data_IF_588617513815
#
_entry.id   IF_588617513815
#
_cell.length_a   1.000
_cell.length_b   1.000
_cell.length_c   1.000
_cell.angle_alpha   90.00
_cell.angle_beta   90.00
_cell.angle_gamma   90.00
#
_symmetry.space_group_name_H-M   'P 1'
#
loop_
_entity.id
_entity.type
_entity.pdbx_description
1 polymer ?
#
# COMPACT_ATOMS: atom_id res chain seq x y z
N UNK A 1 -31.04 -22.98 5.04
CA UNK A 1 -30.04 -21.93 5.70
C UNK A 1 -29.33 -21.39 4.73
N UNK A 2 -29.65 -20.21 4.48
CA UNK A 2 -29.28 -19.10 3.15
C UNK A 2 -27.28 -19.04 3.63
N UNK A 3 -26.90 -19.94 2.21
CA UNK A 3 -24.96 -19.88 2.77
C UNK A 3 -25.18 -17.84 2.35
N UNK A 4 -24.61 -17.14 3.63
CA UNK A 4 -24.49 -15.83 3.40
C UNK A 4 -22.94 -16.05 2.51
N UNK A 5 -23.20 -15.34 1.45
CA UNK A 5 -22.26 -15.39 -0.03
C UNK A 5 -21.57 -13.92 0.54
N UNK A 6 -19.97 -14.46 0.79
CA UNK A 6 -19.36 -13.57 1.37
C UNK A 6 -18.96 -12.62 -0.03
N UNK A 7 -19.04 -11.25 0.50
CA UNK A 7 -19.12 -9.80 -0.17
C UNK A 7 -17.48 -9.28 -0.38
N UNK A 8 -17.38 -8.72 -1.97
CA UNK A 8 -15.63 -8.35 -2.03
C UNK A 8 -15.85 -7.35 -2.74
N UNK A 9 -15.37 -6.23 -1.81
CA UNK A 9 -14.87 -4.74 -2.22
C UNK A 9 -13.60 -4.30 -2.87
N UNK A 10 -13.23 -3.87 -4.20
CA UNK A 10 -12.48 -3.71 -4.89
C UNK A 10 -12.44 -2.52 -5.10
N UNK A 11 -11.00 -2.20 -5.04
CA UNK A 11 -10.60 -0.99 -4.66
C UNK A 11 -9.33 -0.65 -5.54
N UNK A 12 -9.11 0.19 -6.90
CA UNK A 12 -7.67 0.28 -7.50
C UNK A 12 -6.88 1.65 -6.44
N UNK A 13 -5.22 1.61 -6.84
CA UNK A 13 -4.72 2.38 -6.06
C UNK A 13 -3.60 2.55 -7.47
N UNK A 14 -4.22 3.68 -8.23
CA UNK A 14 -3.10 3.32 -9.38
C UNK A 14 -1.59 4.27 -9.10
N UNK A 15 -1.31 3.75 -8.42
CA UNK A 15 0.37 4.86 -8.02
C UNK A 15 1.59 4.27 -8.23
N UNK A 16 2.29 4.91 -8.90
CA UNK A 16 3.65 4.86 -9.77
C UNK A 16 4.61 5.29 -9.22
N UNK A 17 4.59 6.35 -7.85
CA UNK A 17 5.22 7.32 -7.17
C UNK A 17 6.18 6.93 -6.15
N UNK A 18 6.38 5.34 -5.67
CA UNK A 18 7.31 4.86 -4.71
C UNK A 18 8.30 4.06 -5.52
N UNK A 19 8.26 3.99 -6.58
CA UNK A 19 9.69 3.71 -7.24
C UNK A 19 9.83 4.63 -8.84
N UNK A 20 10.76 4.14 -9.81
CA UNK A 20 11.17 5.05 -11.12
C UNK A 20 10.66 4.85 -11.86
N UNK A 21 10.40 3.60 -12.64
CA UNK A 21 9.45 2.63 -13.52
C UNK A 21 7.74 3.73 -13.52
N UNK A 22 7.53 3.92 -15.25
CA UNK A 22 6.34 4.37 -14.88
C UNK A 22 5.57 3.13 -15.69
N UNK A 23 4.33 3.50 -15.72
CA UNK A 23 3.01 2.35 -16.25
C UNK A 23 2.62 1.15 -15.02
N UNK A 24 3.21 1.26 -13.91
CA UNK A 24 2.58 0.07 -12.88
C UNK A 24 0.82 1.25 -11.99
N UNK A 25 0.66 2.12 -12.42
CA UNK A 25 -0.32 3.23 -12.15
C UNK A 25 -1.49 2.03 -13.09
N UNK A 26 -1.24 1.33 -14.39
CA UNK A 26 -1.98 1.01 -15.13
C UNK A 26 -2.63 -0.66 -14.75
N UNK A 27 -1.86 -1.00 -13.59
CA UNK A 27 -2.20 -2.46 -12.65
C UNK A 27 -3.94 -2.47 -12.84
N UNK A 28 -4.63 -1.52 -11.77
CA UNK A 28 -5.46 -1.70 -11.48
C UNK A 28 -6.55 -1.80 -12.50
N UNK A 29 -6.60 -0.82 -13.67
CA UNK A 29 -6.99 -1.15 -14.87
C UNK A 29 -6.65 -2.04 -15.97
N UNK A 30 -5.78 -2.85 -15.87
CA UNK A 30 -5.71 -4.14 -16.59
C UNK A 30 -5.97 -5.43 -15.85
N UNK A 31 -5.90 -5.52 -14.64
CA UNK A 31 -6.42 -6.82 -13.78
C UNK A 31 -8.44 -6.32 -13.61
N UNK A 32 -8.62 -5.55 -13.95
CA UNK A 32 -10.36 -5.03 -14.42
C UNK A 32 -10.12 -5.73 -15.94
N UNK A 33 -9.60 -5.28 -16.81
CA UNK A 33 -9.75 -5.57 -17.83
C UNK A 33 -9.00 -7.63 -18.56
N UNK A 34 -8.42 -7.68 -17.48
CA UNK A 34 -8.35 -8.62 -17.37
C UNK A 34 -9.67 -10.18 -16.97
N UNK A 35 -10.47 -9.70 -16.36
CA UNK A 35 -11.90 -10.30 -16.36
C UNK A 35 -11.85 -10.66 -14.93
N UNK A 36 -11.10 -10.11 -13.83
CA UNK A 36 -10.87 -10.60 -12.40
C UNK A 36 -12.59 -10.54 -11.94
N UNK A 37 -13.17 -9.87 -12.24
CA UNK A 37 -15.24 -9.35 -11.76
C UNK A 37 -15.82 -10.82 -12.34
N UNK A 38 -15.43 -11.30 -13.17
CA UNK A 38 -16.08 -12.33 -13.78
C UNK A 38 -15.65 -13.85 -13.14
N UNK A 39 -14.56 -13.48 -12.80
CA UNK A 39 -13.80 -15.11 -12.70
C UNK A 39 -14.07 -14.99 -11.13
N UNK A 40 -14.11 -13.85 -9.69
CA UNK A 40 -14.80 -13.84 -8.64
C UNK A 40 -15.85 -14.10 -8.55
N UNK A 41 -17.19 -13.46 -9.40
CA UNK A 41 -18.03 -14.20 -9.61
C UNK A 41 -18.50 -15.21 -9.47
N UNK A 42 -17.77 -15.81 -10.80
CA UNK A 42 -17.83 -17.77 -10.93
C UNK A 42 -17.21 -18.31 -9.59
N UNK A 43 -16.52 -18.13 -9.05
CA UNK A 43 -15.93 -18.57 -7.74
C UNK A 43 -17.24 -18.50 -6.52
N UNK A 44 -18.41 -17.78 -6.86
CA UNK A 44 -19.34 -18.00 -5.76
C UNK A 44 -19.67 -16.41 -4.81
N UNK A 45 -18.47 -15.39 -5.57
CA UNK A 45 -18.57 -14.27 -4.68
C UNK A 45 -19.57 -13.09 -4.92
N UNK A 46 -20.02 -12.18 -4.14
CA UNK A 46 -20.55 -10.81 -4.57
C UNK A 46 -19.14 -9.97 -5.11
N UNK A 47 -19.61 -9.20 -5.78
CA UNK A 47 -18.46 -8.20 -5.56
C UNK A 47 -18.44 -7.02 -6.51
N UNK A 48 -18.44 -5.76 -5.50
CA UNK A 48 -18.38 -4.58 -5.47
C UNK A 48 -17.24 -4.07 -6.24
N UNK A 49 -17.36 -3.20 -7.36
CA UNK A 49 -16.07 -2.06 -7.97
C UNK A 49 -16.59 -0.93 -6.83
N UNK A 50 -15.60 -0.32 -6.28
CA UNK A 50 -15.35 0.77 -5.35
C UNK A 50 -14.99 1.87 -6.26
N UNK A 51 -14.18 1.22 -7.17
CA UNK A 51 -13.20 2.69 -8.07
C UNK A 51 -12.24 2.80 -7.98
N UNK A 52 -11.56 3.89 -7.68
CA UNK A 52 -9.93 4.11 -7.56
C UNK A 52 -10.00 5.18 -6.24
N UNK A 53 -9.10 4.75 -5.08
CA UNK A 53 -8.62 5.93 -4.24
C UNK A 53 -7.68 6.93 -5.36
N UNK A 54 -8.03 8.28 -5.31
CA UNK A 54 -7.11 9.12 -5.87
C UNK A 54 -5.70 9.39 -5.32
N UNK A 55 -4.80 9.55 -6.22
CA UNK A 55 -3.10 9.41 -6.15
C UNK A 55 -3.28 10.46 -6.54
N UNK A 56 -2.06 11.33 -5.97
CA UNK A 56 -1.04 12.63 -6.83
C UNK A 56 -0.86 11.76 -8.41
N UNK A 57 -0.92 12.50 -9.31
CA UNK A 57 -0.10 12.24 -10.71
C UNK A 57 1.46 12.89 -10.23
N UNK A 58 2.33 12.15 -10.95
CA UNK A 58 3.27 12.57 -11.69
C UNK A 58 3.38 14.08 -12.23
N UNK A 59 2.99 14.54 -13.29
CA UNK A 59 2.47 15.40 -13.94
C UNK A 59 1.98 16.97 -13.15
N UNK A 60 1.17 16.69 -12.10
CA UNK A 60 1.02 17.54 -11.17
C UNK A 60 1.60 18.12 -10.05
N UNK A 61 3.14 17.82 -10.05
CA UNK A 61 3.92 18.56 -9.29
C UNK A 61 4.21 19.80 -9.42
N UNK A 62 3.26 21.05 -10.18
CA UNK A 62 3.63 22.17 -10.38
C UNK A 62 3.21 22.93 -9.55
N UNK A 63 2.17 22.89 -8.44
CA UNK A 63 1.51 23.76 -7.76
C UNK A 63 2.30 23.58 -5.91
N UNK A 64 3.19 22.63 -5.67
CA UNK A 64 4.08 22.74 -4.41
C UNK A 64 5.09 22.26 -4.12
N UNK A 65 6.10 22.71 -5.11
CA UNK A 65 7.25 22.67 -4.63
C UNK A 65 7.98 23.37 -3.84
N UNK A 66 6.96 24.40 -3.00
CA UNK A 66 7.62 25.00 -1.73
C UNK A 66 7.38 24.60 -0.67
N UNK A 67 6.62 23.47 -0.30
CA UNK A 67 6.09 23.77 0.99
C UNK A 67 6.74 22.14 1.52
N UNK A 68 7.71 21.43 0.82
CA UNK A 68 8.23 20.19 1.98
C UNK A 68 9.76 19.70 1.31
N UNK A 69 10.42 20.57 1.82
CA UNK A 69 11.50 20.91 1.34
C UNK A 69 12.78 20.23 2.89
N UNK A 70 11.69 20.34 4.01
CA UNK A 70 12.19 19.95 5.75
C UNK A 70 11.45 18.64 5.81
N UNK A 71 11.05 17.95 5.09
CA UNK A 71 10.66 16.25 5.90
C UNK A 71 12.28 15.58 5.69
N UNK A 72 12.17 15.34 7.18
CA UNK A 72 13.99 14.76 7.85
C UNK A 72 14.06 13.62 7.12
N UNK A 73 13.43 13.10 6.39
CA UNK A 73 13.57 12.01 5.35
C UNK A 73 14.84 11.92 4.03
N UNK A 74 15.97 12.59 4.46
CA UNK A 74 16.68 12.85 2.87
C UNK A 74 16.89 12.04 2.26
N UNK A 75 16.72 11.98 0.84
CA UNK A 75 17.20 10.94 -0.59
C UNK A 75 16.26 10.06 -0.92
N UNK A 76 14.75 10.04 -0.04
CA UNK A 76 13.52 9.23 -0.69
C UNK A 76 13.11 10.33 -1.92
N UNK A 77 12.24 9.46 -2.44
CA UNK A 77 11.98 10.08 -4.41
C UNK A 77 10.55 10.25 -4.06
N UNK A 78 9.51 11.24 -4.32
CA UNK A 78 8.15 11.83 -3.86
C UNK A 78 7.69 11.55 -2.76
N UNK A 79 8.20 11.56 -1.85
CA UNK A 79 7.74 11.51 -0.26
C UNK A 79 6.34 12.16 -0.27
N UNK A 80 6.35 13.46 -0.40
CA UNK A 80 5.15 14.19 -0.19
C UNK A 80 4.21 13.35 -0.69
N UNK A 81 4.36 13.24 -2.04
CA UNK A 81 3.03 12.76 -2.67
C UNK A 81 3.01 11.19 -2.47
N UNK A 82 4.00 10.67 -2.36
CA UNK A 82 3.46 9.29 -1.63
C UNK A 82 2.76 9.26 -0.48
N UNK A 83 3.31 10.00 0.66
CA UNK A 83 2.67 10.24 1.99
C UNK A 83 1.61 10.90 1.63
N UNK A 84 0.84 11.74 0.85
CA UNK A 84 -0.60 11.94 0.45
C UNK A 84 -1.12 11.06 -0.12
N UNK A 85 -0.63 10.21 -0.89
CA UNK A 85 -1.56 8.49 -1.36
C UNK A 85 -1.76 8.06 0.00
N UNK A 86 -0.38 7.28 0.76
CA UNK A 86 -0.83 6.69 2.21
C UNK A 86 -1.63 7.13 3.19
N UNK A 87 -1.81 8.13 3.26
CA UNK A 87 -2.78 8.90 3.96
C UNK A 87 -4.26 8.63 3.63
N UNK A 88 -4.46 8.97 2.28
CA UNK A 88 -5.84 8.51 1.76
C UNK A 88 -6.12 7.27 1.70
N UNK A 89 -5.16 6.26 1.40
CA UNK A 89 -5.40 4.81 1.30
C UNK A 89 -5.60 4.29 2.78
N UNK A 90 -4.88 4.77 3.63
CA UNK A 90 -5.22 4.61 5.23
C UNK A 90 -6.51 5.20 5.74
N UNK A 91 -7.11 5.82 5.26
CA UNK A 91 -8.31 6.46 5.46
C UNK A 91 -9.21 5.67 4.85
N UNK A 92 -9.23 4.89 3.39
CA UNK A 92 -9.71 4.26 2.99
C UNK A 92 -9.90 2.48 3.55
N UNK A 93 -9.14 2.41 3.91
CA UNK A 93 -8.82 1.06 4.58
C UNK A 93 -9.25 0.92 6.16
N UNK A 94 -8.97 1.67 6.77
CA UNK A 94 -9.89 2.56 8.00
C UNK A 94 -11.05 1.85 8.16
N UNK A 95 -11.70 2.44 6.98
CA UNK A 95 -13.57 2.30 6.69
C UNK A 95 -13.60 1.08 6.63
N UNK A 96 -13.22 0.35 5.00
CA UNK A 96 -13.13 -0.71 4.91
C UNK A 96 -12.67 -1.94 6.00
N UNK A 97 -12.34 -1.61 6.78
CA UNK A 97 -11.60 -2.42 8.25
C UNK A 97 -12.99 -2.94 9.10
N UNK A 98 -13.85 -1.97 9.10
CA UNK A 98 -15.08 -1.68 9.86
C UNK A 98 -16.46 -1.99 9.23
N UNK A 99 -16.39 -2.70 8.31
CA UNK A 99 -17.44 -3.38 7.35
C UNK A 99 -17.10 -4.58 7.14
N UNK A 100 -18.34 -5.71 6.62
CA UNK A 100 -18.12 -6.70 6.76
C UNK A 100 -17.82 -7.73 5.71
N UNK A 101 -17.50 -6.63 4.10
CA UNK A 101 -16.86 -7.04 2.82
C UNK A 101 -15.11 -7.31 3.51
N UNK A 102 -14.77 -8.14 2.59
CA UNK A 102 -13.48 -8.02 2.08
C UNK A 102 -13.09 -7.68 1.21
N UNK A 103 -12.15 -5.91 1.60
CA UNK A 103 -11.93 -5.31 0.63
C UNK A 103 -10.62 -6.00 -0.02
N UNK A 104 -10.18 -5.63 -1.40
CA UNK A 104 -9.16 -6.29 -2.41
C UNK A 104 -8.80 -5.38 -2.80
N UNK A 105 -7.69 -4.78 -2.62
CA UNK A 105 -6.87 -2.99 -3.22
C UNK A 105 -5.22 -3.85 -4.19
N UNK A 106 -6.02 -3.15 -5.40
CA UNK A 106 -5.58 -2.90 -6.66
C UNK A 106 -4.42 -2.59 -6.83
N UNK A 107 -2.93 -2.36 -6.57
CA UNK A 107 -2.14 -1.68 -6.54
C UNK A 107 -1.73 -1.79 -7.99
N UNK A 108 -0.47 -0.57 -8.21
CA UNK A 108 0.58 0.27 -8.17
C UNK A 108 1.55 -0.38 -8.17
N UNK A 109 2.39 0.25 -7.47
CA UNK A 109 3.69 -0.09 -6.28
C UNK A 109 3.20 -0.23 -5.10
N UNK A 110 4.57 -1.50 -4.61
CA UNK A 110 4.54 -1.39 -3.25
C UNK A 110 4.02 -1.11 -1.87
N UNK A 111 4.63 0.52 -2.32
CA UNK A 111 4.44 1.55 -1.35
C UNK A 111 3.05 1.47 -0.78
N UNK A 112 1.84 1.44 -1.53
CA UNK A 112 0.48 1.41 -0.76
C UNK A 112 0.13 0.24 0.00
N UNK A 113 1.16 -0.96 0.55
CA UNK A 113 0.88 -1.33 1.45
C UNK A 113 1.16 -0.69 2.76
N UNK A 114 1.84 0.57 2.72
CA UNK A 114 2.09 1.18 3.98
C UNK A 114 0.38 1.56 4.52
N UNK A 115 -0.16 2.25 3.30
CA UNK A 115 -1.66 3.01 3.77
C UNK A 115 -2.36 1.62 4.29
N UNK A 116 -2.53 0.76 3.19
CA UNK A 116 -3.86 -0.22 3.70
C UNK A 116 -3.21 -0.88 4.71
N UNK A 117 -2.47 -1.40 5.12
CA UNK A 117 -1.89 -1.88 6.45
C UNK A 117 -2.03 -1.19 7.25
N UNK A 118 -1.69 -0.39 7.76
CA UNK A 118 -1.73 0.99 8.72
C UNK A 118 -3.74 0.96 9.03
N UNK A 119 -4.28 1.20 7.74
CA UNK A 119 -5.34 1.49 8.06
C UNK A 119 -6.24 0.07 8.80
N UNK A 120 -6.08 -0.76 7.46
CA UNK A 120 -6.61 -2.16 8.22
C UNK A 120 -6.43 -2.37 9.67
N UNK A 121 -4.98 -2.45 9.98
CA UNK A 121 -4.60 -2.22 11.81
C UNK A 121 -5.55 -1.99 12.94
N UNK A 122 -6.02 -0.85 12.58
CA UNK A 122 -7.18 -0.14 13.21
C UNK A 122 -8.30 -0.65 13.61
N UNK A 123 -8.53 -1.60 13.02
CA UNK A 123 -9.75 -2.48 13.85
C UNK A 123 -9.61 -3.86 14.64
N UNK A 124 -7.90 -3.73 15.19
CA UNK A 124 -7.63 -4.89 15.69
C UNK A 124 -6.48 -5.39 15.29
N UNK A 125 -6.03 -6.87 16.41
CA UNK A 125 -4.47 -7.24 15.90
C UNK A 125 -4.78 -8.18 14.71
N UNK A 126 -3.91 -7.41 14.12
CA UNK A 126 -3.37 -7.91 12.97
C UNK A 126 -2.25 -8.57 12.55
N UNK A 127 -2.05 -9.97 11.79
CA UNK A 127 -1.44 -10.71 11.53
C UNK A 127 -1.00 -10.22 9.39
N UNK A 128 0.32 -10.22 8.81
CA UNK A 128 0.85 -9.92 7.81
C UNK A 128 1.15 -11.38 7.18
N UNK A 129 0.97 -11.53 6.24
CA UNK A 129 1.20 -12.63 5.15
C UNK A 129 2.10 -11.65 3.99
N UNK A 130 3.46 -12.05 3.66
CA UNK A 130 4.17 -10.90 2.59
C UNK A 130 4.67 -12.23 1.87
N UNK A 131 3.90 -12.15 0.65
CA UNK A 131 4.05 -13.26 -0.22
C UNK A 131 4.80 -11.89 -1.70
N UNK A 132 6.10 -12.40 -1.29
CA UNK A 132 7.04 -11.31 -2.24
C UNK A 132 8.29 -11.97 -2.61
N UNK A 133 9.01 -11.56 -3.90
CA UNK A 133 10.01 -12.00 -4.11
C UNK A 133 11.84 -11.08 -3.39
N UNK A 134 11.08 -9.84 -2.92
CA UNK A 134 11.95 -9.26 -2.14
C UNK A 134 11.32 -8.98 -0.74
N UNK A 135 12.04 -8.79 0.49
CA UNK A 135 11.78 -8.39 1.91
C UNK A 135 10.93 -7.04 1.86
N UNK A 136 11.11 -6.14 1.02
CA UNK A 136 10.66 -4.33 1.08
C UNK A 136 10.75 -3.57 2.75
N UNK A 137 12.50 -4.36 2.79
CA UNK A 137 13.07 -3.81 4.34
C UNK A 137 13.86 -3.07 4.44
N UNK A 138 14.03 -2.56 3.11
CA UNK A 138 14.59 -1.04 2.93
C UNK A 138 14.32 -0.14 4.00
N UNK A 139 15.43 1.06 4.46
CA UNK A 139 15.21 2.29 5.14
C UNK A 139 15.67 3.08 4.71
N UNK A 140 15.38 4.93 4.32
CA UNK A 140 16.32 5.47 4.08
C UNK A 140 17.68 5.56 3.88
N UNK A 141 18.35 5.17 5.12
CA UNK A 141 19.54 5.04 4.98
C UNK A 141 20.21 3.63 4.31
N UNK A 142 19.63 2.65 4.04
CA UNK A 142 20.21 1.68 3.56
C UNK A 142 19.88 1.23 1.92
N UNK A 143 18.29 1.88 1.46
CA UNK A 143 18.14 2.00 0.19
C UNK A 143 18.93 2.98 -1.32
N UNK A 144 19.75 2.01 -1.86
CA UNK A 144 20.75 2.58 -3.00
C UNK A 144 19.93 3.51 -3.85
N UNK A 145 18.18 3.87 -3.86
CA UNK A 145 17.57 4.08 -5.16
C UNK A 145 16.66 5.46 -4.13
N UNK A 146 16.79 5.25 -3.13
CA UNK A 146 15.64 5.84 -2.24
C UNK A 146 14.10 5.71 -2.74
N UNK A 147 13.66 4.56 -3.19
CA UNK A 147 12.09 4.58 -3.70
C UNK A 147 11.82 3.77 -2.66
N UNK A 148 10.28 4.64 -2.42
CA UNK A 148 9.70 4.14 -1.31
C UNK A 148 8.77 2.41 -1.04
N UNK A 149 8.65 1.76 -2.19
CA UNK A 149 8.09 0.66 -2.62
C UNK A 149 8.70 -0.37 -2.32
N UNK A 150 10.16 -0.30 -2.16
CA UNK A 150 11.04 -1.03 -1.36
C UNK A 150 11.01 -0.90 0.35
N UNK A 151 10.49 -0.32 1.04
CA UNK A 151 10.21 0.13 2.21
C UNK A 151 9.16 -0.47 3.40
N UNK A 152 8.25 -1.01 2.49
CA UNK A 152 6.75 -0.73 3.55
C UNK A 152 6.98 -1.59 4.51
N UNK A 153 7.70 -2.90 4.65
CA UNK A 153 7.70 -3.95 5.71
C UNK A 153 8.34 -3.40 6.94
N UNK A 154 9.77 -2.23 6.50
CA UNK A 154 10.36 -1.81 7.42
C UNK A 154 9.25 -0.78 8.47
N UNK A 155 8.80 0.10 7.41
CA UNK A 155 7.91 1.29 7.78
C UNK A 155 6.74 0.60 8.51
N UNK A 156 6.13 -0.37 8.66
CA UNK A 156 4.93 -1.23 9.33
C UNK A 156 5.84 -1.64 10.38
N UNK A 157 6.68 -2.32 10.91
CA UNK A 157 7.62 -2.38 12.01
C UNK A 157 8.20 -1.06 12.67
N UNK A 158 8.08 -0.42 12.31
CA UNK A 158 8.72 1.38 12.72
C UNK A 158 10.00 1.62 12.55
N UNK A 159 10.39 1.51 11.55
CA UNK A 159 11.90 1.64 10.97
C UNK A 159 11.62 2.72 9.46
N UNK A 160 12.82 3.62 9.45
CA UNK A 160 12.34 4.29 8.68
C UNK A 160 12.16 5.93 8.38
N UNK A 161 11.29 6.36 7.73
CA UNK A 161 10.84 7.58 7.25
C UNK A 161 9.88 7.70 8.83
N UNK A 162 9.94 8.87 9.49
CA UNK A 162 8.64 9.39 10.91
C UNK A 162 7.41 9.70 10.29
N UNK A 163 7.49 10.08 8.93
CA UNK A 163 6.40 10.45 8.48
C UNK A 163 5.36 9.48 8.02
N UNK A 164 6.13 8.46 7.32
CA UNK A 164 5.27 6.88 6.89
C UNK A 164 4.86 5.79 8.22
N UNK A 165 5.65 6.13 9.14
CA UNK A 165 6.09 5.21 10.17
C UNK A 165 4.67 5.71 11.53
N UNK A 166 4.93 6.85 11.38
CA UNK A 166 3.78 7.69 12.01
C UNK A 166 2.37 7.27 11.36
N UNK A 167 1.90 7.28 10.26
CA UNK A 167 1.05 7.49 9.42
C UNK A 167 -0.55 6.77 10.22
N UNK A 168 -0.95 8.17 10.26
CA UNK A 168 -2.78 7.41 11.18
C UNK A 168 -2.49 7.33 12.70
N UNK A 169 -1.61 6.70 13.09
CA UNK A 169 -1.52 6.87 14.41
C UNK A 169 0.32 6.22 14.91
N UNK A 170 1.13 7.14 16.16
CA UNK A 170 2.04 7.36 16.51
C UNK A 170 2.58 5.32 16.70
N UNK A 171 4.25 5.59 16.07
CA UNK A 171 4.54 4.11 15.77
C UNK A 171 4.09 3.20 15.07
N UNK A 172 4.90 1.98 15.15
CA UNK A 172 4.77 1.03 14.62
C UNK A 172 3.23 0.47 13.90
N UNK A 173 2.87 -0.17 13.31
CA UNK A 173 1.46 -0.77 12.68
C UNK A 173 1.87 -2.10 13.12
N UNK A 174 2.50 -3.09 13.13
CA UNK A 174 2.74 -4.33 13.25
C UNK A 174 4.15 -4.30 14.41
N UNK A 175 4.08 -5.89 14.77
CA UNK A 175 5.33 -6.18 15.41
C UNK A 175 6.24 -7.22 14.64
N UNK A 176 7.22 -7.64 14.44
CA UNK A 176 7.87 -8.53 13.96
C UNK A 176 7.24 -9.94 13.87
N UNK A 177 6.74 -10.65 15.15
CA UNK A 177 6.24 -11.57 14.89
C UNK A 177 4.67 -12.22 14.67
N UNK A 178 4.43 -10.74 13.85
CA UNK A 178 3.22 -10.61 13.41
C UNK A 178 3.41 -10.68 11.91
N UNK A 179 5.09 -11.12 11.71
CA UNK A 179 4.95 -11.06 9.78
C UNK A 179 5.03 -12.35 9.74
N UNK A 180 4.86 -12.90 8.55
CA UNK A 180 4.97 -14.39 7.32
C UNK A 180 5.54 -13.95 6.69
N UNK A 181 6.78 -14.05 5.81
CA UNK A 181 7.02 -14.03 4.52
C UNK A 181 7.33 -14.95 3.94
N UNK A 182 6.67 -14.97 2.69
CA UNK A 182 6.95 -16.09 1.68
C UNK A 182 7.16 -15.85 0.00
N UNK A 183 8.37 -16.90 -0.43
CA UNK A 183 8.59 -16.53 -1.53
C UNK A 183 10.24 -15.93 -1.91
N UNK A 184 10.55 -15.16 -0.44
CA UNK A 184 12.25 -14.03 -0.41
C UNK A 184 13.29 -14.73 -1.15
N UNK A 185 13.45 -14.20 -1.68
CA UNK A 185 14.86 -15.00 -3.54
C UNK A 185 15.73 -13.98 -3.54
N UNK A 186 15.14 -12.48 -3.04
CA UNK A 186 16.42 -11.27 -3.40
C UNK A 186 16.03 -10.28 -2.48
N UNK A 187 17.47 -10.19 -1.87
CA UNK A 187 17.37 -9.47 -0.69
C UNK A 187 18.31 -8.20 -0.86
N UNK A 188 18.36 -6.90 -0.26
CA UNK A 188 19.44 -6.48 -0.49
C UNK A 188 20.61 -6.66 0.66
N UNK A 189 21.89 -6.83 0.03
CA UNK A 189 23.00 -6.68 1.34
C UNK A 189 22.79 -5.89 2.52
N UNK A 190 23.81 -6.22 3.79
CA UNK A 190 23.22 -5.35 4.83
C UNK A 190 23.95 -4.39 5.09
#
# INVERSE_FOLDING_TARGET
MTESTTQLRILGIPMDLGQQRRGVDMGPSAIRYAGMFDRLRQLGYQVEDAGNVPVPGRDERRVQEHAWTDLGCGGLRHLPEVLTACTRIYEVARECANTPEIPIFLGGDHSIAIGTVAGTATAGPLGLLWSDAHGDFNTPETSPSGNIHGMPVATLIGHGCDELVHLGHPGPKLRPQEIAMIGIRDLDPP
#
